data_IF_163414620996
#
_entry.id   IF_163414620996
#
_cell.length_a   1.000
_cell.length_b   1.000
_cell.length_c   1.000
_cell.angle_alpha   90.00
_cell.angle_beta   90.00
_cell.angle_gamma   90.00
#
_symmetry.space_group_name_H-M   'P 1'
#
loop_
_entity.id
_entity.type
_entity.pdbx_description
1 polymer ?
#
# COMPACT_ATOMS: atom_id res chain seq x y z
N UNK A 1 -9.92 -23.28 -1.61
CA UNK A 1 -9.14 -21.47 -1.66
C UNK A 1 -8.05 -21.34 -0.01
N UNK A 2 -8.85 -20.78 0.84
CA UNK A 2 -8.32 -20.51 1.68
C UNK A 2 -8.31 -21.68 2.73
N UNK A 3 -7.84 -23.31 2.77
CA UNK A 3 -7.88 -24.09 3.58
C UNK A 3 -6.45 -24.41 2.62
N UNK A 4 -6.53 -24.23 1.16
CA UNK A 4 -5.25 -24.40 0.45
C UNK A 4 -4.29 -24.07 0.86
N UNK A 5 -4.38 -22.31 0.65
CA UNK A 5 -3.49 -21.10 1.50
C UNK A 5 -2.96 -21.46 2.81
N UNK A 6 -3.87 -22.44 3.80
CA UNK A 6 -3.59 -22.59 5.14
C UNK A 6 -2.71 -23.36 4.97
N UNK A 7 -2.49 -24.56 4.12
CA UNK A 7 -1.72 -25.65 4.10
C UNK A 7 -0.07 -25.29 3.64
N UNK A 8 -0.63 -24.55 2.46
CA UNK A 8 0.65 -23.84 1.78
C UNK A 8 0.60 -22.30 1.49
N UNK A 9 1.39 -21.78 2.37
CA UNK A 9 1.05 -19.93 2.11
C UNK A 9 1.52 -19.49 0.36
N UNK A 10 1.84 -20.75 0.05
CA UNK A 10 3.01 -19.91 -1.07
C UNK A 10 1.77 -19.95 -2.42
N UNK A 11 0.89 -20.50 -2.03
CA UNK A 11 -0.61 -20.64 -3.28
C UNK A 11 -1.32 -19.06 -2.93
N UNK A 12 -1.25 -18.55 -2.32
CA UNK A 12 -1.72 -16.61 -1.98
C UNK A 12 -0.84 -16.10 -3.21
N UNK A 13 -0.09 -16.13 -3.89
CA UNK A 13 0.79 -16.00 -5.38
C UNK A 13 -0.53 -16.82 -6.19
N UNK A 14 -0.83 -18.07 -6.19
CA UNK A 14 -1.33 -18.01 -7.63
C UNK A 14 -2.67 -17.72 -7.58
N UNK A 15 -3.78 -17.96 -6.31
CA UNK A 15 -5.25 -17.60 -5.78
C UNK A 15 -5.54 -16.39 -5.86
N UNK A 16 -4.66 -15.38 -5.20
CA UNK A 16 -5.02 -13.91 -4.92
C UNK A 16 -4.04 -12.70 -5.95
N UNK A 17 -4.38 -11.82 -5.83
CA UNK A 17 -4.01 -10.57 -6.66
C UNK A 17 -2.90 -9.75 -5.79
N UNK A 18 -2.01 -10.27 -5.16
CA UNK A 18 -0.89 -10.29 -4.16
C UNK A 18 0.29 -9.72 -4.99
N UNK A 19 0.54 -10.65 -5.84
CA UNK A 19 1.45 -10.40 -7.00
C UNK A 19 1.86 -9.20 -8.19
N UNK A 20 0.07 -8.29 -7.96
CA UNK A 20 -0.13 -7.94 -8.85
C UNK A 20 -0.66 -6.42 -7.92
N UNK A 21 -0.41 -6.33 -6.66
CA UNK A 21 -1.29 -5.81 -6.12
C UNK A 21 -0.22 -4.88 -5.16
N UNK A 22 0.12 -3.16 -5.13
CA UNK A 22 0.94 -2.43 -4.52
C UNK A 22 0.06 -1.84 -3.55
N UNK A 23 1.12 -1.72 -2.41
CA UNK A 23 0.79 -0.33 -1.44
C UNK A 23 1.23 1.05 -1.58
N UNK A 24 0.58 2.24 -1.83
CA UNK A 24 0.65 3.25 -1.91
C UNK A 24 1.00 4.14 -0.25
N UNK A 25 1.70 3.96 0.52
CA UNK A 25 1.49 4.33 1.69
C UNK A 25 2.30 6.19 2.04
N UNK A 26 1.49 6.44 2.56
CA UNK A 26 1.44 7.79 3.08
C UNK A 26 1.20 8.31 4.74
N UNK A 27 2.07 9.37 5.14
CA UNK A 27 1.45 10.06 6.48
C UNK A 27 2.06 11.09 6.40
N UNK A 28 1.96 11.56 4.90
CA UNK A 28 1.32 13.05 4.56
C UNK A 28 2.68 14.18 5.14
N UNK A 29 3.76 13.94 5.25
CA UNK A 29 4.66 14.10 6.27
C UNK A 29 5.66 15.29 5.39
N UNK A 30 5.65 14.63 3.85
CA UNK A 30 6.02 15.49 2.75
C UNK A 30 5.54 15.31 1.44
N UNK A 31 4.35 15.96 1.36
CA UNK A 31 3.55 16.32 -0.15
C UNK A 31 4.13 17.13 -1.07
N UNK A 32 4.88 16.85 -2.05
CA UNK A 32 5.56 17.33 -3.03
C UNK A 32 6.44 18.47 -2.73
N UNK A 33 6.15 20.24 -3.12
CA UNK A 33 6.79 21.06 -2.39
C UNK A 33 5.56 21.70 -1.70
N UNK A 34 5.13 21.20 -1.35
CA UNK A 34 3.51 21.59 0.06
C UNK A 34 3.71 21.64 1.61
N UNK A 35 5.38 20.19 1.53
CA UNK A 35 5.81 19.82 3.06
C UNK A 35 4.87 19.09 3.65
N UNK A 36 4.67 19.46 4.95
CA UNK A 36 3.42 18.51 6.07
C UNK A 36 1.95 18.95 5.74
N UNK A 37 1.34 18.15 5.15
CA UNK A 37 0.05 19.02 5.32
C UNK A 37 -0.98 18.33 5.45
N UNK A 38 -0.60 16.77 6.23
CA UNK A 38 -1.19 15.80 6.74
C UNK A 38 -1.71 14.45 5.86
N UNK A 39 -1.89 13.36 6.11
CA UNK A 39 -1.76 12.34 5.10
C UNK A 39 -2.91 12.10 4.31
N UNK A 40 -4.40 13.09 4.73
CA UNK A 40 -5.58 13.38 4.52
C UNK A 40 -5.27 14.20 3.09
N UNK A 41 -4.94 15.24 3.10
CA UNK A 41 -4.48 16.46 2.05
C UNK A 41 -3.47 15.64 0.93
N UNK A 42 -2.79 14.82 1.42
CA UNK A 42 -2.07 13.92 0.85
C UNK A 42 -2.59 12.84 -0.33
N UNK A 43 -4.25 12.83 -0.46
CA UNK A 43 -4.63 11.35 -0.82
C UNK A 43 -4.68 11.63 -2.30
N UNK A 44 -4.83 12.84 -2.91
CA UNK A 44 -4.99 12.69 -4.42
C UNK A 44 -3.79 12.65 -5.24
N UNK A 45 -2.46 13.16 -4.11
CA UNK A 45 -1.61 12.82 -4.74
C UNK A 45 -1.27 10.81 -5.08
N UNK A 46 -1.26 10.08 -3.62
CA UNK A 46 -1.63 8.70 -4.00
C UNK A 46 -2.51 8.05 -4.78
N UNK A 47 -3.13 8.59 -5.36
CA UNK A 47 -4.51 8.26 -6.24
C UNK A 47 -3.93 8.49 -7.49
N UNK A 48 -3.22 9.56 -7.30
CA UNK A 48 -2.35 9.88 -8.72
C UNK A 48 -1.43 9.03 -9.20
N UNK A 49 -0.61 8.56 -8.19
CA UNK A 49 0.14 7.38 -8.23
C UNK A 49 -0.13 6.18 -8.31
N UNK A 50 -1.37 5.84 -7.68
CA UNK A 50 -2.29 4.42 -8.02
C UNK A 50 -2.59 4.53 -9.44
N UNK A 51 -3.23 5.47 -10.45
CA UNK A 51 -3.65 5.87 -11.51
C UNK A 51 -2.18 5.33 -12.49
N UNK A 52 -1.26 5.82 -12.02
CA UNK A 52 -0.01 5.73 -12.53
C UNK A 52 0.59 4.31 -12.62
N UNK A 53 0.41 3.72 -11.54
CA UNK A 53 0.54 2.10 -11.66
C UNK A 53 0.20 1.27 -12.50
N UNK A 54 -1.83 1.39 -12.71
CA UNK A 54 -2.49 1.14 -13.32
C UNK A 54 -2.21 1.48 -14.97
N UNK A 55 -1.93 2.16 -15.05
CA UNK A 55 -1.60 2.76 -16.56
C UNK A 55 -0.45 2.34 -17.40
N UNK A 56 0.67 2.87 -16.23
CA UNK A 56 1.70 2.28 -17.12
C UNK A 56 2.49 1.03 -17.01
N UNK A 57 2.17 0.29 -16.14
CA UNK A 57 2.78 -0.74 -15.62
C UNK A 57 2.26 -2.25 -15.27
N UNK A 58 0.40 -1.32 -15.52
CA UNK A 58 -0.68 -2.72 -15.13
C UNK A 58 -0.63 -3.30 -13.67
N UNK A 59 -0.25 -2.31 -12.78
CA UNK A 59 -0.20 -2.82 -11.59
C UNK A 59 -1.29 -2.16 -10.81
N UNK A 60 -2.28 -3.23 -9.84
CA UNK A 60 -3.40 -2.47 -8.76
C UNK A 60 -2.82 -2.14 -7.88
N UNK A 61 -2.67 -0.16 -7.55
CA UNK A 61 -2.32 0.26 -6.63
C UNK A 61 -3.14 0.91 -5.38
N UNK A 62 -2.93 0.64 -4.19
CA UNK A 62 -3.92 0.79 -3.10
C UNK A 62 -3.16 2.18 -1.84
N UNK A 63 -3.99 3.18 -2.56
CA UNK A 63 -3.43 4.39 -1.03
C UNK A 63 -3.96 3.75 0.20
N UNK A 64 -2.65 3.94 0.97
CA UNK A 64 -2.79 3.63 2.48
C UNK A 64 -2.24 4.85 3.20
N UNK A 65 -3.06 5.23 3.90
CA UNK A 65 -3.11 6.61 4.63
C UNK A 65 -2.99 6.45 6.10
N UNK A 66 -1.71 6.54 6.72
CA UNK A 66 -0.98 6.49 8.50
C UNK A 66 -1.70 8.06 8.58
N UNK A 67 -2.14 7.84 9.79
CA UNK A 67 -2.11 8.96 10.92
C UNK A 67 -1.23 8.60 12.07
N UNK A 68 -0.17 8.30 11.68
CA UNK A 68 1.60 8.46 12.54
C UNK A 68 2.45 8.79 11.73
N UNK A 69 2.84 9.78 12.74
CA UNK A 69 4.77 10.62 12.32
C UNK A 69 5.53 9.53 13.36
N UNK A 70 5.28 9.14 13.84
CA UNK A 70 6.38 7.69 14.54
C UNK A 70 7.15 6.95 13.95
N UNK A 71 8.26 7.13 13.27
CA UNK A 71 9.33 5.88 12.82
C UNK A 71 8.62 4.28 12.96
N UNK A 72 8.64 4.25 14.02
CA UNK A 72 9.22 2.86 14.33
C UNK A 72 7.22 2.56 14.29
N UNK A 73 6.34 3.27 14.85
CA UNK A 73 5.04 2.66 14.79
C UNK A 73 4.69 2.44 12.97
N UNK A 74 5.17 3.83 12.36
CA UNK A 74 4.69 3.45 11.10
C UNK A 74 5.38 2.17 10.13
N UNK A 75 6.77 1.81 10.78
CA UNK A 75 7.26 0.40 10.43
C UNK A 75 6.12 -0.82 10.99
N UNK A 76 5.48 -0.63 12.17
CA UNK A 76 4.99 -1.48 13.02
C UNK A 76 3.30 -1.98 11.65
N UNK A 77 2.72 -0.58 11.66
CA UNK A 77 1.62 -0.75 10.39
C UNK A 77 2.04 -1.45 9.71
N UNK A 78 2.91 -0.90 8.64
CA UNK A 78 3.69 -1.46 7.92
C UNK A 78 3.36 -2.70 7.39
N UNK A 79 4.39 -3.42 8.68
CA UNK A 79 4.44 -5.15 8.36
C UNK A 79 3.42 -5.64 9.06
N UNK A 80 2.53 -4.62 9.68
CA UNK A 80 1.04 -5.49 10.22
C UNK A 80 0.25 -5.90 9.28
N UNK A 81 0.16 -5.19 7.19
CA UNK A 81 -0.30 -5.40 6.38
C UNK A 81 0.36 -5.97 5.33
N UNK A 82 1.63 -6.39 5.38
CA UNK A 82 2.79 -6.77 4.36
C UNK A 82 1.87 -8.02 3.22
N UNK A 83 1.34 -9.35 4.41
CA UNK A 83 0.80 -9.98 3.68
C UNK A 83 -0.43 -9.85 2.52
N UNK A 84 -1.23 -8.58 2.72
CA UNK A 84 -1.77 -8.23 1.39
C UNK A 84 -1.17 -7.65 0.31
N UNK A 85 -0.21 -7.24 0.25
CA UNK A 85 0.68 -6.55 -1.27
C UNK A 85 1.75 -7.57 -1.78
N UNK A 86 2.40 -7.40 -2.70
CA UNK A 86 3.51 -8.03 -3.58
C UNK A 86 4.42 -6.70 -3.58
#
# INVERSE_FOLDING_TARGET
MCLAIQQDPQLAHEYTSIDSTVAVITNGTAVLGLGNIGPLAGLPVMEGKAALFADLVGLSAVPILLEQTQPEKVVELICGIHLSFG
#
